data_IF_660351628034
#
_entry.id   IF_660351628034
#
_cell.length_a   1.000
_cell.length_b   1.000
_cell.length_c   1.000
_cell.angle_alpha   90.00
_cell.angle_beta   90.00
_cell.angle_gamma   90.00
#
_symmetry.space_group_name_H-M   'P 1'
#
loop_
_entity.id
_entity.type
_entity.pdbx_description
1 polymer ?
#
# COMPACT_ATOMS: atom_id res chain seq x y z
N UNK A 1 -0.87 9.53 17.20
CA UNK A 1 -1.04 8.11 18.22
C UNK A 1 -2.53 7.58 18.69
N UNK A 2 -2.63 6.12 18.31
CA UNK A 2 -3.87 5.74 18.59
C UNK A 2 -4.82 6.09 19.52
N UNK A 3 -4.31 6.63 20.56
CA UNK A 3 -4.59 7.75 21.75
C UNK A 3 -4.69 8.66 21.07
N UNK A 4 -6.06 9.07 20.49
CA UNK A 4 -7.18 10.09 20.89
C UNK A 4 -6.74 11.44 19.80
N UNK A 5 -6.27 11.52 18.58
CA UNK A 5 -6.11 11.45 17.24
C UNK A 5 -7.28 11.49 16.50
N UNK A 6 -7.84 11.51 15.94
CA UNK A 6 -8.93 11.64 14.60
C UNK A 6 -8.08 10.96 13.85
N UNK A 7 -8.25 9.91 12.87
CA UNK A 7 -7.06 9.44 11.51
C UNK A 7 -8.20 9.98 10.05
N UNK A 8 -7.92 9.97 9.61
CA UNK A 8 -8.24 10.41 8.03
C UNK A 8 -9.50 9.18 7.70
N UNK A 9 -10.46 9.75 7.07
CA UNK A 9 -11.39 8.60 6.97
C UNK A 9 -11.86 8.96 5.32
N UNK A 10 -11.37 7.38 4.82
CA UNK A 10 -11.35 7.37 3.20
C UNK A 10 -13.03 6.06 3.76
N UNK A 11 -13.75 6.22 2.46
CA UNK A 11 -15.32 5.68 1.86
C UNK A 11 -15.36 4.94 0.94
N UNK A 12 -16.04 4.05 0.19
CA UNK A 12 -15.54 3.59 -0.82
C UNK A 12 -16.15 4.57 -2.10
N UNK A 13 -16.06 5.67 -2.06
CA UNK A 13 -16.15 6.77 -3.42
C UNK A 13 -14.89 7.27 -4.06
N UNK A 14 -15.06 6.88 -5.25
CA UNK A 14 -13.44 6.90 -6.21
C UNK A 14 -13.09 8.39 -6.53
N UNK A 15 -13.91 9.38 -5.64
CA UNK A 15 -13.27 10.61 -5.54
C UNK A 15 -12.74 11.40 -3.77
N UNK A 16 -12.87 10.28 -2.93
CA UNK A 16 -12.46 10.17 -1.63
C UNK A 16 -11.23 9.92 -1.38
N UNK A 17 -9.72 10.56 -1.63
CA UNK A 17 -8.68 9.84 -1.74
C UNK A 17 -7.88 11.41 -1.15
N UNK A 18 -6.43 11.08 -0.98
CA UNK A 18 -5.67 12.36 -0.84
C UNK A 18 -4.50 12.10 -2.33
N UNK A 19 -4.31 13.18 -2.59
CA UNK A 19 -3.28 13.09 -3.69
C UNK A 19 -1.71 14.07 -3.40
N UNK A 20 -0.70 13.80 -3.09
CA UNK A 20 0.30 14.27 -3.24
C UNK A 20 1.16 14.42 -4.54
N UNK A 21 1.68 15.26 -4.93
CA UNK A 21 1.86 15.76 -6.25
C UNK A 21 4.09 14.94 -6.12
N UNK A 22 3.85 14.64 -7.60
CA UNK A 22 5.14 13.33 -7.41
C UNK A 22 6.18 14.25 -7.16
N UNK A 23 7.37 13.53 -6.48
CA UNK A 23 8.65 14.22 -5.43
C UNK A 23 9.63 13.23 -5.90
N UNK A 24 10.65 13.12 -6.52
CA UNK A 24 12.30 12.47 -5.80
C UNK A 24 12.05 12.34 -4.56
N UNK A 25 12.04 13.20 -3.72
CA UNK A 25 11.98 11.92 -2.27
C UNK A 25 11.25 11.16 -2.10
N UNK A 26 10.27 10.69 -2.76
CA UNK A 26 9.33 9.83 -2.63
C UNK A 26 10.10 9.01 -3.70
N UNK A 27 10.91 8.52 -4.02
CA UNK A 27 11.20 7.56 -5.48
C UNK A 27 12.60 7.18 -4.80
N UNK A 28 13.15 6.77 -3.81
CA UNK A 28 14.59 6.08 -2.75
C UNK A 28 14.64 4.11 -3.40
N UNK A 29 16.19 4.13 -3.26
CA UNK A 29 16.60 2.86 -3.64
C UNK A 29 15.93 1.98 -3.00
N UNK A 30 15.67 1.97 -1.61
CA UNK A 30 15.22 1.54 -0.53
C UNK A 30 13.95 2.20 -0.31
N UNK A 31 13.23 1.88 0.51
CA UNK A 31 12.00 2.18 1.16
C UNK A 31 11.10 1.32 2.44
N UNK A 32 10.22 2.54 3.16
CA UNK A 32 9.34 1.36 4.04
C UNK A 32 8.09 2.29 4.37
N UNK A 33 7.32 1.93 4.08
CA UNK A 33 6.25 2.30 4.10
C UNK A 33 4.51 2.11 4.78
N UNK A 34 4.16 2.63 5.65
CA UNK A 34 2.77 1.94 5.91
C UNK A 34 2.31 2.75 7.11
N UNK A 35 1.36 2.44 8.42
CA UNK A 35 1.25 3.12 9.61
C UNK A 35 -0.24 2.86 10.08
N UNK A 36 -0.70 2.66 10.69
CA UNK A 36 -2.40 2.91 11.14
C UNK A 36 -3.14 2.62 10.41
N UNK A 37 -3.94 1.52 10.62
CA UNK A 37 -5.28 1.50 9.36
C UNK A 37 -6.60 1.16 10.04
N UNK A 38 -7.50 1.04 9.53
CA UNK A 38 -8.90 0.22 10.62
C UNK A 38 -9.55 0.33 8.84
N UNK A 39 -10.16 -0.89 8.83
CA UNK A 39 -10.92 -1.68 7.99
C UNK A 39 -12.35 -1.51 8.18
N UNK A 40 -13.08 -0.78 7.57
CA UNK A 40 -14.58 0.09 7.99
C UNK A 40 -15.59 -1.68 6.75
N UNK A 41 -14.96 -2.27 5.71
CA UNK A 41 -15.18 -2.35 4.91
C UNK A 41 -14.72 -3.23 3.49
N UNK A 42 -15.61 -3.80 2.49
CA UNK A 42 -14.39 -4.15 1.21
C UNK A 42 -14.34 -2.89 0.12
N UNK A 43 -14.52 -1.55 0.49
CA UNK A 43 -14.34 -0.79 -0.55
C UNK A 43 -15.06 -0.57 -1.60
N UNK A 44 -14.56 -0.24 -2.84
CA UNK A 44 -15.04 -1.14 -4.26
C UNK A 44 -13.87 -0.96 -5.01
N UNK A 45 -14.41 -1.79 -5.72
CA UNK A 45 -12.72 -2.09 -6.86
C UNK A 45 -13.88 -2.47 -8.15
N UNK A 46 -13.32 -2.15 -9.95
CA UNK A 46 -14.12 -2.65 -10.99
C UNK A 46 -13.56 -3.78 -11.68
N UNK A 47 -12.17 -4.62 -11.36
CA UNK A 47 -11.59 -5.17 -12.02
C UNK A 47 -11.23 -6.20 -10.60
N UNK A 48 -11.21 -6.46 -9.79
CA UNK A 48 -10.80 -7.43 -8.82
C UNK A 48 -9.55 -7.50 -8.05
N UNK A 49 -8.95 -5.99 -8.45
CA UNK A 49 -7.48 -6.02 -7.98
C UNK A 49 -7.22 -5.54 -6.36
N UNK A 50 -7.96 -5.37 -5.88
CA UNK A 50 -8.26 -4.63 -4.87
C UNK A 50 -8.53 -3.31 -4.78
N UNK A 51 -8.38 -2.98 -3.02
CA UNK A 51 -8.34 -1.38 -2.59
C UNK A 51 -6.81 -1.27 -2.63
N UNK A 52 -6.85 0.39 -2.47
CA UNK A 52 -4.76 1.19 -2.34
C UNK A 52 -5.44 1.77 -1.27
N UNK A 53 -4.51 1.70 -0.04
CA UNK A 53 -4.35 2.50 1.52
C UNK A 53 -3.64 3.59 0.69
N UNK A 54 -2.38 2.86 0.23
CA UNK A 54 -1.03 3.70 0.01
C UNK A 54 -0.76 3.50 -1.59
N UNK A 55 -0.52 4.29 -2.13
CA UNK A 55 0.01 3.98 -3.99
C UNK A 55 0.75 5.43 -4.53
N UNK A 56 2.16 4.65 -4.97
CA UNK A 56 2.79 5.81 -5.86
C UNK A 56 3.13 4.96 -7.15
N UNK A 57 3.06 5.90 -8.23
CA UNK A 57 3.06 6.14 -9.64
C UNK A 57 1.88 4.83 -10.61
N UNK A 58 1.10 4.91 -11.06
CA UNK A 58 -0.08 4.90 -11.42
C UNK A 58 -0.35 4.74 -13.16
N UNK A 59 -0.20 2.97 -13.69
CA UNK A 59 -0.45 2.68 -14.93
C UNK A 59 -1.07 2.17 -15.29
N UNK A 60 -2.06 1.76 -16.65
CA UNK A 60 -3.04 0.81 -16.77
C UNK A 60 -2.29 -0.79 -17.26
N UNK A 61 -1.09 -0.26 -17.41
CA UNK A 61 0.01 -1.77 -17.77
C UNK A 61 1.20 -1.92 -16.94
N UNK A 62 1.87 -2.72 -17.32
CA UNK A 62 3.04 -3.36 -16.57
C UNK A 62 4.13 -2.25 -16.41
N UNK A 63 4.90 -2.00 -15.45
CA UNK A 63 4.74 -2.58 -14.15
C UNK A 63 3.34 -2.30 -13.09
N UNK A 64 2.35 -1.67 -13.67
CA UNK A 64 1.19 -1.23 -13.24
C UNK A 64 1.59 0.28 -12.09
N UNK A 65 2.73 0.02 -10.84
CA UNK A 65 2.81 1.29 -10.20
C UNK A 65 4.26 1.52 -9.96
N UNK A 66 4.75 2.04 -8.92
CA UNK A 66 5.84 2.25 -8.60
C UNK A 66 6.07 0.98 -7.25
N UNK A 67 5.12 1.51 -5.91
CA UNK A 67 4.69 0.85 -4.78
C UNK A 67 3.81 1.26 -4.62
N UNK A 68 3.10 0.08 -3.48
CA UNK A 68 1.73 0.53 -2.83
C UNK A 68 1.47 -0.46 -2.01
N UNK A 69 1.00 -0.22 -0.79
CA UNK A 69 -0.01 -0.74 0.08
C UNK A 69 -1.43 -1.28 0.18
N UNK A 70 -1.83 -1.97 -0.36
CA UNK A 70 -3.17 -2.76 -0.73
C UNK A 70 -3.89 -3.24 0.32
N UNK A 71 -4.88 -3.08 0.87
CA UNK A 71 -6.45 -4.52 1.36
C UNK A 71 -6.94 -4.76 0.38
N UNK A 72 -6.79 -6.35 -0.06
CA UNK A 72 -8.12 -6.87 -1.17
C UNK A 72 -8.97 -7.86 -0.17
N UNK A 73 -10.42 -7.64 -0.15
CA UNK A 73 -11.83 -8.00 0.24
C UNK A 73 -11.47 -9.26 -0.48
N UNK A 74 -11.74 -10.71 0.11
CA UNK A 74 -11.87 -11.59 -0.31
C UNK A 74 -13.30 -11.44 -1.79
N UNK A 75 -13.24 -11.90 -2.89
CA UNK A 75 -14.28 -12.64 -3.84
C UNK A 75 -13.53 -12.00 -5.63
N UNK A 76 -12.47 -11.22 -5.38
CA UNK A 76 -12.19 -10.82 -6.38
C UNK A 76 -11.17 -12.29 -7.17
N UNK A 77 -10.11 -11.66 -7.93
CA UNK A 77 -9.34 -12.47 -8.95
C UNK A 77 -8.92 -13.72 -7.97
N UNK A 78 -8.24 -13.45 -6.63
CA UNK A 78 -7.95 -14.56 -5.63
C UNK A 78 -9.56 -15.14 -4.80
N UNK A 79 -9.58 -16.32 -4.64
CA UNK A 79 -10.42 -16.63 -3.86
C UNK A 79 -10.18 -16.82 -2.38
N UNK A 80 -11.02 -16.31 -1.79
CA UNK A 80 -11.72 -16.47 -0.53
C UNK A 80 -11.04 -15.86 0.68
N UNK A 81 -9.68 -14.96 0.73
CA UNK A 81 -9.50 -14.23 2.04
C UNK A 81 -9.14 -12.93 2.12
N UNK A 82 -9.49 -12.01 3.32
CA UNK A 82 -9.34 -10.55 2.99
C UNK A 82 -7.48 -10.11 3.25
N UNK A 83 -6.78 -9.88 2.95
CA UNK A 83 -5.15 -9.58 3.04
C UNK A 83 -4.70 -8.08 2.71
N UNK A 84 -4.07 -7.80 3.61
CA UNK A 84 -3.14 -6.87 3.16
C UNK A 84 -1.94 -7.07 2.51
N UNK A 85 -1.57 -6.22 1.76
CA UNK A 85 -0.42 -6.59 0.77
C UNK A 85 0.80 -5.26 0.39
N UNK A 86 2.01 -5.71 0.66
CA UNK A 86 3.55 -4.54 -0.41
C UNK A 86 3.21 -5.13 -1.01
N UNK A 87 3.12 -4.21 -2.69
CA UNK A 87 3.33 -4.33 -3.72
C UNK A 87 4.63 -3.23 -4.00
N UNK A 88 5.14 -3.46 -4.87
CA UNK A 88 6.42 -3.27 -5.97
C UNK A 88 6.69 -3.44 -7.44
N UNK A 89 6.80 -2.30 -8.29
CA UNK A 89 6.68 -2.19 -9.40
C UNK A 89 7.90 -2.85 -10.11
N UNK A 90 8.31 -3.40 -11.02
CA UNK A 90 9.70 -3.58 -11.68
C UNK A 90 9.83 -3.40 -12.88
N UNK A 91 11.31 -3.54 -13.67
CA UNK A 91 11.32 -3.37 -15.30
C UNK A 91 12.44 -4.39 -14.90
N UNK A 92 12.82 -5.50 -15.66
CA UNK A 92 11.99 -6.30 -16.90
C UNK A 92 10.89 -6.86 -15.36
N UNK A 93 9.67 -6.76 -15.80
CA UNK A 93 8.68 -7.39 -15.14
C UNK A 93 7.48 -6.79 -15.11
N UNK A 94 6.56 -7.49 -13.89
CA UNK A 94 5.04 -6.73 -13.81
C UNK A 94 5.45 -5.85 -11.88
N UNK A 95 4.86 -6.99 -11.16
CA UNK A 95 4.60 -6.37 -9.53
C UNK A 95 5.23 -7.67 -8.75
N UNK A 96 5.68 -7.53 -7.49
CA UNK A 96 5.39 -8.08 -7.04
C UNK A 96 5.13 -7.80 -5.51
N UNK A 97 4.32 -8.78 -4.85
CA UNK A 97 2.86 -8.43 -4.13
C UNK A 97 3.49 -9.63 -2.30
N UNK A 98 4.00 -8.91 -1.50
CA UNK A 98 4.07 -9.79 -0.51
C UNK A 98 2.83 -9.53 0.35
N UNK A 99 2.14 -10.95 0.29
CA UNK A 99 0.70 -10.67 0.86
C UNK A 99 0.78 -10.90 2.73
N UNK A 100 -0.29 -10.52 3.60
CA UNK A 100 0.12 -11.22 4.64
C UNK A 100 -0.51 -12.42 4.84
N UNK A 101 -0.03 -13.01 5.51
CA UNK A 101 -0.85 -14.72 5.54
C UNK A 101 -2.08 -14.88 6.79
N UNK A 102 -2.69 -13.85 7.18
CA UNK A 102 -3.31 -13.79 7.85
C UNK A 102 -4.77 -12.68 7.03
N UNK A 103 -6.00 -13.50 7.06
CA UNK A 103 -7.46 -13.19 7.07
C UNK A 103 -7.69 -11.99 7.91
N UNK A 104 -7.86 -10.57 7.14
CA UNK A 104 -8.43 -10.01 7.75
C UNK A 104 -10.11 -9.55 7.62
N UNK A 105 -10.53 -10.42 8.56
CA UNK A 105 -12.21 -9.42 8.51
C UNK A 105 -12.37 -7.74 8.80
N UNK A 106 -12.84 -6.98 7.98
CA UNK A 106 -13.75 -5.64 7.99
C UNK A 106 -13.55 -5.45 9.60
N UNK A 107 -12.85 -5.36 10.72
CA UNK A 107 -13.13 -4.77 11.71
C UNK A 107 -12.96 -3.62 12.31
N UNK A 108 -13.71 -3.26 13.52
CA UNK A 108 -13.43 -2.36 14.27
C UNK A 108 -12.25 -1.83 15.10
N UNK A 109 -10.97 -2.56 14.42
CA UNK A 109 -9.96 -2.55 15.39
C UNK A 109 -8.68 -2.21 14.16
N UNK A 110 -7.83 -1.24 15.32
CA UNK A 110 -6.80 -0.87 14.65
C UNK A 110 -6.00 -1.84 14.42
N UNK A 111 -5.51 -2.27 12.73
CA UNK A 111 -3.96 -2.94 12.37
C UNK A 111 -2.48 -1.85 12.37
N UNK A 112 -1.92 -2.37 12.40
CA UNK A 112 -0.34 -1.41 12.51
C UNK A 112 0.15 -2.39 11.30
N UNK A 113 0.51 -1.37 9.94
CA UNK A 113 1.08 -2.54 9.03
C UNK A 113 2.18 -1.94 8.18
N UNK A 114 3.87 -1.91 8.15
CA UNK A 114 4.64 -1.73 7.60
C UNK A 114 5.16 -2.33 6.63
N UNK A 115 5.66 -1.90 5.37
CA UNK A 115 6.25 -2.40 4.25
C UNK A 115 7.83 -2.19 4.17
N UNK A 116 8.51 -3.14 4.04
CA UNK A 116 10.02 -2.55 3.77
C UNK A 116 10.46 -3.27 2.41
N UNK A 117 11.40 -2.48 1.85
CA UNK A 117 11.97 -3.17 1.09
C UNK A 117 13.10 -2.43 0.67
N UNK A 118 14.72 -3.37 0.19
CA UNK A 118 15.35 -3.08 0.47
C UNK A 118 16.72 -2.91 -1.14
N UNK A 119 16.07 -2.67 -1.69
CA UNK A 119 16.53 -2.98 -3.03
C UNK A 119 16.22 -4.54 -3.85
N UNK A 120 16.30 -5.75 -2.80
CA UNK A 120 16.06 -6.86 -3.19
C UNK A 120 15.03 -7.94 -2.96
N UNK A 121 14.39 -7.25 -1.62
CA UNK A 121 13.38 -8.18 -0.85
C UNK A 121 11.68 -7.35 -0.58
N UNK A 122 10.73 -7.24 -0.51
CA UNK A 122 9.87 -6.82 -0.06
C UNK A 122 9.35 -7.64 1.29
N UNK A 123 9.08 -6.83 2.10
CA UNK A 123 8.59 -7.49 3.62
C UNK A 123 7.24 -6.97 3.69
N UNK A 124 5.90 -7.52 3.75
CA UNK A 124 5.26 -7.20 5.08
C UNK A 124 5.28 -7.88 6.67
N UNK A 125 4.86 -6.44 7.26
CA UNK A 125 4.49 -6.53 8.53
C UNK A 125 3.34 -5.98 9.20
N UNK A 126 2.55 -6.77 10.09
CA UNK A 126 1.40 -6.53 10.61
C UNK A 126 1.70 -6.93 12.15
N UNK A 127 0.92 -5.87 12.83
CA UNK A 127 1.09 -5.67 14.55
C UNK A 127 2.67 -5.63 14.83
N UNK A 128 3.20 -6.97 15.28
CA UNK A 128 4.31 -7.06 16.52
C UNK A 128 5.57 -7.00 15.82
N UNK A 129 5.87 -6.60 14.62
CA UNK A 129 7.19 -6.22 13.99
C UNK A 129 7.48 -7.21 13.39
N UNK A 130 7.26 -8.70 13.67
CA UNK A 130 7.77 -9.72 12.85
C UNK A 130 7.36 -9.85 11.28
N UNK A 131 7.68 -10.07 10.24
CA UNK A 131 7.69 -9.88 8.95
C UNK A 131 6.56 -10.88 9.07
N UNK A 132 5.23 -10.96 8.49
CA UNK A 132 4.53 -12.29 7.80
C UNK A 132 4.70 -12.82 6.95
N UNK A 133 5.44 -12.00 5.77
CA UNK A 133 6.03 -12.55 4.83
C UNK A 133 6.88 -11.68 3.77
N UNK A 134 7.60 -12.50 3.25
CA UNK A 134 8.80 -12.12 2.41
C UNK A 134 8.68 -12.67 0.74
N UNK A 135 9.44 -11.64 0.16
CA UNK A 135 8.92 -11.54 -1.51
C UNK A 135 10.31 -11.17 -2.17
N UNK A 136 11.33 -12.64 -3.08
CA UNK A 136 12.50 -11.36 -3.66
C UNK A 136 11.81 -10.76 -4.91
N UNK A 137 12.92 -9.58 -5.41
CA UNK A 137 12.24 -8.58 -6.29
C UNK A 137 13.13 -8.09 -6.73
N UNK A 138 13.17 -7.53 -7.84
CA UNK A 138 14.35 -6.20 -8.21
C UNK A 138 14.04 -4.78 -8.33
N UNK A 139 15.32 -4.28 -8.45
CA UNK A 139 14.63 -2.58 -8.19
C UNK A 139 13.35 -1.89 -8.80
N UNK A 140 12.63 -1.31 -7.78
CA UNK A 140 11.62 -0.70 -7.91
C UNK A 140 11.85 0.79 -9.44
N UNK A 141 10.60 0.10 -10.09
CA UNK A 141 10.34 1.52 -11.11
C UNK A 141 9.84 2.48 -10.78
N UNK A 142 10.57 3.68 -10.79
CA UNK A 142 10.10 5.13 -10.84
C UNK A 142 9.60 5.83 -11.73
N UNK A 143 9.93 5.74 -12.73
CA UNK A 143 9.86 6.34 -13.97
C UNK A 143 9.27 5.75 -14.96
N UNK A 144 7.89 6.24 -14.81
CA UNK A 144 6.66 5.46 -15.42
C UNK A 144 6.05 6.30 -16.66
N UNK A 145 7.35 7.09 -17.13
CA UNK A 145 7.17 7.92 -18.68
C UNK A 145 7.17 7.10 -19.92
N UNK A 146 7.84 6.29 -19.49
CA UNK A 146 7.46 5.53 -21.16
C UNK A 146 6.33 4.90 -21.40
N UNK A 147 5.42 4.88 -20.10
CA UNK A 147 4.40 4.10 -20.12
C UNK A 147 2.94 4.70 -19.45
N UNK A 148 3.25 6.02 -19.60
CA UNK A 148 2.06 6.91 -19.18
C UNK A 148 1.09 7.57 -20.32
N UNK A 149 -0.46 7.49 -20.61
CA UNK A 149 -1.14 8.46 -20.81
C UNK A 149 -0.99 10.00 -20.35
N UNK A 150 -1.59 10.94 -20.77
CA UNK A 150 -1.80 12.24 -20.54
C UNK A 150 -2.65 12.30 -19.20
N UNK A 151 -3.74 10.41 -19.01
CA UNK A 151 -4.41 10.70 -17.79
C UNK A 151 -3.57 9.94 -16.34
N UNK A 152 -2.76 9.39 -17.00
CA UNK A 152 -1.81 8.50 -15.92
C UNK A 152 -0.45 10.01 -15.12
N UNK A 153 -0.37 9.37 -13.81
CA UNK A 153 1.31 10.32 -13.44
C UNK A 153 1.29 9.36 -12.40
N UNK A 154 2.74 9.80 -11.60
CA UNK A 154 3.45 9.19 -10.94
C UNK A 154 3.20 10.15 -9.28
N UNK A 155 2.08 10.75 -9.17
CA UNK A 155 1.55 10.98 -7.65
C UNK A 155 1.13 10.19 -7.02
N UNK A 156 1.83 10.31 -5.60
CA UNK A 156 1.39 9.36 -4.62
C UNK A 156 -0.03 9.41 -4.28
N UNK A 157 -1.14 8.47 -3.96
CA UNK A 157 -2.48 8.73 -3.59
C UNK A 157 -2.10 8.19 -2.02
N UNK A 158 -3.54 8.37 -1.45
CA UNK A 158 -4.27 7.38 -0.15
C UNK A 158 -5.53 7.25 -0.46
N UNK A 159 -5.95 6.17 -0.22
CA UNK A 159 -7.04 5.69 -0.20
C UNK A 159 -7.78 5.31 -1.92
N UNK A 160 -6.84 5.48 -2.52
CA UNK A 160 -7.07 5.14 -4.02
C UNK A 160 -6.33 4.55 -5.16
N UNK A 161 -6.49 3.82 -5.97
CA UNK A 161 -4.99 3.51 -6.86
C UNK A 161 -4.29 4.85 -7.64
N UNK A 162 -5.48 5.47 -8.15
CA UNK A 162 -4.91 6.64 -9.08
C UNK A 162 -4.79 6.61 -10.44
N UNK A 163 -5.16 5.36 -10.95
CA UNK A 163 -5.12 5.09 -12.58
C UNK A 163 -6.46 5.75 -12.50
N UNK A 164 -6.83 6.37 -13.27
CA UNK A 164 -8.63 6.47 -13.93
C UNK A 164 -9.20 5.93 -14.68
N UNK A 165 -9.15 4.64 -15.05
CA UNK A 165 -9.42 3.49 -15.84
C UNK A 165 -10.13 2.42 -15.04
N UNK A 166 -9.81 2.49 -13.87
CA UNK A 166 -10.59 1.40 -12.92
C UNK A 166 -10.72 2.32 -11.39
N UNK A 167 -12.03 1.39 -10.79
CA UNK A 167 -12.15 2.52 -9.54
C UNK A 167 -11.13 1.17 -8.89
N UNK A 168 -10.71 1.91 -7.47
CA UNK A 168 -9.95 0.62 -6.33
C UNK A 168 -9.83 1.50 -5.05
N UNK A 169 -11.34 1.91 -4.43
CA UNK A 169 -10.89 3.04 -3.84
C UNK A 169 -10.60 1.90 -2.54
N UNK A 170 -10.10 2.65 -1.55
CA UNK A 170 -10.50 1.90 0.01
C UNK A 170 -11.30 2.52 1.32
N UNK A 171 -12.67 1.58 1.95
CA UNK A 171 -13.26 1.90 2.99
C UNK A 171 -12.69 1.76 4.58
N UNK A 172 -12.13 3.21 4.96
CA UNK A 172 -11.33 2.46 6.28
C UNK A 172 -11.09 4.03 6.65
N UNK A 173 -10.53 3.83 7.87
CA UNK A 173 -9.34 5.15 8.53
C UNK A 173 -7.99 4.86 8.49
N UNK A 174 -6.65 5.88 8.37
CA UNK A 174 -5.38 5.72 8.02
C UNK A 174 -5.39 6.53 9.53
N UNK A 175 -4.21 6.36 10.45
CA UNK A 175 -3.43 7.28 11.31
C UNK A 175 -1.80 7.16 11.26
N UNK A 176 -1.37 8.30 11.09
CA UNK A 176 0.10 8.17 11.75
C UNK A 176 0.85 7.01 10.47
N UNK A 177 0.35 7.51 8.65
CA UNK A 177 1.06 6.91 7.97
C UNK A 177 2.15 7.65 7.75
N UNK A 178 3.51 6.66 7.26
CA UNK A 178 5.06 6.83 7.86
C UNK A 178 5.70 6.95 6.47
N UNK A 179 6.38 7.59 5.89
CA UNK A 179 7.38 6.92 4.10
C UNK A 179 8.69 7.35 4.71
N UNK A 180 9.85 6.44 4.60
CA UNK A 180 11.27 6.19 5.13
C UNK A 180 11.90 5.90 3.78
N UNK A 181 12.95 7.28 3.51
CA UNK A 181 14.29 6.39 2.21
C UNK A 181 14.88 5.38 2.42
N UNK A 182 14.71 4.26 3.43
CA UNK A 182 15.57 3.12 3.60
C UNK A 182 14.54 2.04 4.09
N UNK A 183 14.76 0.85 3.75
CA UNK A 183 14.54 -0.28 4.76
C UNK A 183 14.74 -0.14 5.89
N UNK A 184 13.84 -0.02 6.80
CA UNK A 184 13.52 -0.42 8.60
C UNK A 184 14.09 -1.72 8.54
N UNK A 185 14.28 -1.83 9.64
CA UNK A 185 14.89 -3.25 10.26
C UNK A 185 14.04 -3.58 10.96
N UNK A 186 13.95 -4.76 11.72
CA UNK A 186 12.65 -5.49 12.79
C UNK A 186 12.65 -5.10 13.59
N UNK A 187 13.85 -4.47 14.15
CA UNK A 187 13.44 -3.78 15.93
C UNK A 187 12.76 -2.34 15.42
N UNK A 188 13.13 -1.52 14.26
CA UNK A 188 12.49 -0.39 13.63
C UNK A 188 11.11 -0.65 13.69
N UNK A 189 10.34 -1.52 13.28
CA UNK A 189 9.10 -1.38 12.99
C UNK A 189 8.41 -2.04 14.08
N UNK A 190 9.07 -2.85 14.89
CA UNK A 190 8.69 -2.96 16.65
C UNK A 190 8.38 -1.64 17.63
N UNK A 191 9.71 -1.37 17.34
CA UNK A 191 9.81 0.31 17.57
C UNK A 191 8.06 1.16 17.70
N UNK A 192 7.84 1.06 16.23
CA UNK A 192 7.33 1.92 15.70
C UNK A 192 5.51 1.95 16.24
N UNK A 193 5.61 0.14 16.37
CA UNK A 193 4.31 -0.52 16.56
C UNK A 193 3.93 -0.22 18.12
N UNK A 194 5.23 -0.57 19.27
CA UNK A 194 4.84 0.01 20.60
C UNK A 194 4.93 1.46 20.63
N UNK A 195 5.26 2.70 20.37
CA UNK A 195 5.67 3.75 20.45
C UNK A 195 3.73 4.49 19.84
N UNK A 196 3.34 3.94 19.11
CA UNK A 196 1.93 4.46 18.89
C UNK A 196 0.70 3.56 18.83
N UNK A 197 1.00 2.25 20.24
CA UNK A 197 0.11 1.34 20.76
C UNK A 197 -0.59 2.18 22.08
#
# INVERSE_FOLDING_TARGET
GVKSSGGYTFNSASNNYIKVSDNVALQPPAISFGGWIKINGDGSHSDGGGNYILSKGRIGFQPYMSYGLLYNPGGGINPAIDKLGCEIGFNPGTQIIAYSSLTYVPSQNWIHVMCTYDGSSLKIYVNNGVPVSTSNTNGIKYDLSAFISETQNDDLHFGHWGYGGYTRAFNGVVDEILIYNKALTQTEVSELYQYYQ
#
